data_IF_280377107637
#
_entry.id   IF_280377107637
#
_cell.length_a   1.000
_cell.length_b   1.000
_cell.length_c   1.000
_cell.angle_alpha   90.00
_cell.angle_beta   90.00
_cell.angle_gamma   90.00
#
_symmetry.space_group_name_H-M   'P 1'
#
loop_
_entity.id
_entity.type
_entity.pdbx_description
1 polymer ?
#
# COMPACT_ATOMS: atom_id res chain seq x y z
N UNK A 1 39.38 1.70 63.74
CA UNK A 1 39.07 2.62 62.70
C UNK A 1 40.16 2.60 62.30
N UNK A 2 39.63 2.86 60.42
CA UNK A 2 40.11 2.88 58.97
C UNK A 2 40.06 1.43 58.18
N UNK A 3 39.22 1.50 57.45
CA UNK A 3 38.64 2.23 55.87
C UNK A 3 38.70 0.84 55.06
N UNK A 4 37.73 0.71 54.74
CA UNK A 4 37.54 -0.31 53.27
C UNK A 4 36.61 0.74 52.29
N UNK A 5 37.59 1.33 51.25
CA UNK A 5 36.86 1.87 50.40
C UNK A 5 37.44 1.83 49.20
N UNK A 6 37.37 0.49 48.11
CA UNK A 6 38.20 0.79 46.50
C UNK A 6 37.30 0.32 45.78
N UNK A 7 36.55 1.59 44.56
CA UNK A 7 35.72 1.52 43.76
C UNK A 7 36.28 0.18 42.95
N UNK A 8 35.42 -1.10 42.23
CA UNK A 8 35.46 -1.67 41.43
C UNK A 8 34.56 -1.48 40.16
N UNK A 9 34.88 -0.05 39.45
CA UNK A 9 34.26 0.21 38.05
C UNK A 9 35.08 -0.47 37.42
N UNK A 10 34.28 -1.97 36.89
CA UNK A 10 34.16 -2.61 35.98
C UNK A 10 34.21 -1.97 34.63
N UNK A 11 35.47 -2.16 33.82
CA UNK A 11 35.13 -1.38 32.44
C UNK A 11 34.30 -1.90 31.50
N UNK A 12 33.34 -1.89 30.56
CA UNK A 12 32.33 -2.43 29.68
C UNK A 12 33.70 -3.19 28.66
N UNK A 13 33.04 -4.77 28.27
CA UNK A 13 33.91 -5.01 27.51
C UNK A 13 33.75 -4.84 26.26
N UNK A 14 34.85 -5.09 25.37
CA UNK A 14 35.02 -4.39 23.79
C UNK A 14 33.33 -4.45 23.08
N UNK A 15 32.26 -5.49 23.38
CA UNK A 15 31.22 -5.68 22.51
C UNK A 15 30.42 -4.70 22.68
N UNK A 16 30.69 -4.11 24.16
CA UNK A 16 29.23 -3.54 24.58
C UNK A 16 30.23 -1.83 23.77
N UNK A 17 30.87 -1.67 23.29
CA UNK A 17 31.69 -0.19 22.80
C UNK A 17 31.71 -0.27 21.08
N UNK A 18 31.06 -1.31 20.69
CA UNK A 18 31.29 -1.50 19.34
C UNK A 18 29.77 -0.91 19.26
N UNK A 19 29.02 -2.05 19.78
CA UNK A 19 27.44 -1.95 19.67
C UNK A 19 26.97 -0.74 19.83
N UNK A 20 27.33 0.74 20.58
CA UNK A 20 27.26 1.91 21.06
C UNK A 20 27.37 2.43 19.60
N UNK A 21 28.58 2.20 19.00
CA UNK A 21 28.96 2.77 17.82
C UNK A 21 28.44 2.95 16.38
N UNK A 22 27.64 1.94 16.55
CA UNK A 22 26.65 1.45 15.70
C UNK A 22 25.17 1.93 15.32
N UNK A 23 24.59 1.93 16.74
CA UNK A 23 24.02 2.79 16.91
C UNK A 23 23.52 4.36 16.38
N UNK A 24 25.22 4.84 16.99
CA UNK A 24 25.39 6.41 16.78
C UNK A 24 25.20 6.91 15.59
N UNK A 25 26.32 6.10 14.24
CA UNK A 25 26.27 5.83 13.20
C UNK A 25 24.82 6.11 12.36
N UNK A 26 23.97 5.48 12.80
CA UNK A 26 22.66 5.34 11.63
C UNK A 26 21.44 6.59 12.27
N UNK A 27 21.73 7.69 13.23
CA UNK A 27 21.54 8.26 13.89
C UNK A 27 21.62 9.44 12.81
N UNK A 28 20.13 10.32 12.05
CA UNK A 28 20.32 11.58 11.74
C UNK A 28 18.87 12.11 11.70
N UNK A 29 18.44 13.28 12.44
CA UNK A 29 17.55 13.50 12.74
C UNK A 29 15.94 13.77 11.60
N UNK A 30 15.04 13.57 12.02
CA UNK A 30 13.95 13.83 11.41
C UNK A 30 12.45 13.80 12.30
N UNK A 31 11.73 14.49 12.45
CA UNK A 31 11.30 14.80 13.53
C UNK A 31 9.77 14.09 14.56
N UNK A 32 9.11 13.56 13.28
CA UNK A 32 7.94 12.97 14.27
C UNK A 32 8.04 11.10 13.85
N UNK A 33 8.84 10.76 13.11
CA UNK A 33 9.00 9.47 13.02
C UNK A 33 10.26 8.81 14.25
N UNK A 34 10.31 9.75 15.20
CA UNK A 34 11.50 9.37 15.89
C UNK A 34 11.19 9.09 17.18
N UNK A 35 10.01 9.05 17.64
CA UNK A 35 9.14 9.39 19.00
C UNK A 35 8.91 7.62 19.56
N UNK A 36 8.36 7.24 18.50
CA UNK A 36 7.78 6.09 18.76
C UNK A 36 9.34 4.57 17.88
N UNK A 37 10.00 4.86 17.25
CA UNK A 37 11.35 4.46 17.01
C UNK A 37 12.32 4.51 18.31
N UNK A 38 12.41 5.85 18.96
CA UNK A 38 13.12 6.16 19.65
C UNK A 38 12.41 5.03 21.27
N UNK A 39 11.47 5.15 21.02
CA UNK A 39 10.70 4.28 22.88
C UNK A 39 10.94 2.90 22.46
N UNK A 40 10.86 2.26 21.10
CA UNK A 40 10.87 0.88 20.66
C UNK A 40 12.52 0.43 20.85
N UNK A 41 13.18 1.14 20.36
CA UNK A 41 15.10 1.48 20.52
C UNK A 41 15.18 1.46 21.80
N UNK A 42 14.84 2.31 22.79
CA UNK A 42 15.01 2.12 24.47
C UNK A 42 14.28 1.28 24.85
N UNK A 43 13.05 0.46 24.34
CA UNK A 43 13.01 -1.37 25.04
C UNK A 43 13.67 -2.29 24.53
N UNK A 44 14.68 -2.08 23.31
CA UNK A 44 15.68 -2.72 22.91
C UNK A 44 16.70 -2.77 23.77
N UNK A 45 16.99 -2.13 23.81
CA UNK A 45 18.52 -1.49 24.92
C UNK A 45 18.46 -1.84 26.02
N UNK A 46 17.28 -1.70 26.89
CA UNK A 46 16.45 -2.62 28.30
C UNK A 46 16.70 -3.67 27.98
N UNK A 47 16.16 -4.64 26.97
CA UNK A 47 16.04 -5.69 26.96
C UNK A 47 17.33 -6.69 26.71
N UNK A 48 18.54 -6.02 25.73
CA UNK A 48 20.07 -6.50 25.53
C UNK A 48 20.56 -6.29 27.10
N UNK A 49 20.49 -5.06 27.43
CA UNK A 49 21.38 -4.93 28.88
C UNK A 49 20.97 -5.66 29.76
N UNK A 50 19.81 -6.21 30.05
CA UNK A 50 19.89 -7.25 31.20
C UNK A 50 19.93 -8.53 30.70
N UNK A 51 19.78 -8.85 29.37
CA UNK A 51 20.28 -10.13 29.43
C UNK A 51 21.48 -10.53 29.15
N UNK A 52 22.80 -9.10 28.74
CA UNK A 52 23.89 -9.26 28.84
C UNK A 52 23.91 -9.13 30.38
N UNK A 53 23.44 -8.15 31.48
CA UNK A 53 24.14 -8.54 32.91
C UNK A 53 23.68 -9.68 33.37
N UNK A 54 22.44 -10.50 33.35
CA UNK A 54 22.02 -11.70 33.94
C UNK A 54 23.35 -12.95 32.83
N UNK A 55 23.97 -12.64 31.97
CA UNK A 55 24.66 -13.82 31.44
C UNK A 55 26.22 -13.03 31.69
N UNK A 56 26.54 -12.11 32.53
CA UNK A 56 27.81 -11.55 33.25
C UNK A 56 28.12 -11.86 34.58
N UNK A 57 26.59 -11.73 35.09
CA UNK A 57 26.34 -12.90 36.34
C UNK A 57 26.54 -14.08 36.61
N UNK A 58 25.95 -15.15 35.17
CA UNK A 58 25.97 -16.36 35.58
C UNK A 58 27.44 -16.57 35.45
N UNK A 59 28.13 -16.13 34.44
CA UNK A 59 29.50 -16.68 34.08
C UNK A 59 31.01 -16.12 35.15
N UNK A 60 30.55 -14.82 35.65
CA UNK A 60 31.49 -14.92 36.88
C UNK A 60 32.49 -15.84 37.77
N UNK A 61 31.97 -16.70 37.57
CA UNK A 61 32.58 -18.21 38.56
C UNK A 61 33.06 -19.07 37.59
N UNK A 62 32.55 -19.11 36.24
CA UNK A 62 33.59 -20.09 35.13
C UNK A 62 34.72 -19.66 33.93
N UNK A 63 35.29 -18.63 34.56
CA UNK A 63 36.72 -18.25 33.62
C UNK A 63 37.50 -19.39 33.53
N UNK A 64 37.45 -19.96 32.56
CA UNK A 64 38.53 -21.24 32.33
C UNK A 64 38.04 -22.40 31.68
N UNK A 65 36.81 -22.46 31.57
CA UNK A 65 36.21 -23.96 30.84
C UNK A 65 35.76 -23.77 29.22
N UNK A 66 36.51 -23.89 28.47
CA UNK A 66 37.00 -23.45 27.14
C UNK A 66 35.41 -24.15 26.25
N UNK A 67 34.72 -25.52 27.10
CA UNK A 67 33.71 -25.85 26.52
C UNK A 67 32.48 -24.61 26.94
N UNK A 68 32.27 -24.27 28.04
CA UNK A 68 31.39 -23.44 28.35
C UNK A 68 31.56 -21.97 27.30
N UNK A 69 32.40 -21.48 26.99
CA UNK A 69 32.73 -20.19 25.65
C UNK A 69 32.35 -20.72 24.80
N UNK A 70 32.45 -22.06 24.28
CA UNK A 70 32.10 -22.28 22.82
C UNK A 70 30.32 -22.52 22.71
N UNK A 71 29.88 -22.94 23.96
CA UNK A 71 28.26 -23.30 24.31
C UNK A 71 27.38 -22.00 24.08
N UNK A 72 28.47 -20.97 25.09
CA UNK A 72 27.93 -19.29 24.85
C UNK A 72 27.53 -19.02 23.20
N UNK A 73 29.42 -19.49 22.58
CA UNK A 73 28.98 -18.47 21.32
C UNK A 73 27.64 -19.26 20.50
N UNK A 74 27.38 -20.65 20.58
CA UNK A 74 26.12 -21.14 20.33
C UNK A 74 24.96 -20.29 20.13
N UNK A 75 24.81 -20.44 21.29
CA UNK A 75 23.53 -19.47 21.82
C UNK A 75 23.49 -18.29 21.93
N UNK A 76 24.44 -17.29 22.17
CA UNK A 76 24.05 -15.84 21.86
C UNK A 76 24.39 -15.55 20.74
N UNK A 77 25.60 -15.53 19.84
CA UNK A 77 25.01 -15.43 18.03
C UNK A 77 23.98 -15.65 17.62
N UNK A 78 23.41 -16.41 17.86
CA UNK A 78 22.29 -16.10 16.67
C UNK A 78 21.32 -15.42 17.16
N UNK A 79 21.08 -15.06 18.96
CA UNK A 79 20.05 -14.29 19.36
C UNK A 79 20.19 -13.36 19.27
N UNK A 80 21.97 -12.41 19.02
CA UNK A 80 22.32 -11.21 18.77
C UNK A 80 21.56 -11.11 17.00
N UNK A 81 21.65 -12.49 16.04
CA UNK A 81 21.45 -11.55 14.97
C UNK A 81 20.42 -11.96 14.63
N UNK A 82 19.33 -12.72 15.16
CA UNK A 82 17.49 -12.41 14.82
C UNK A 82 17.34 -10.96 15.54
N UNK A 83 18.17 -10.97 16.84
CA UNK A 83 17.41 -9.22 16.76
C UNK A 83 17.72 -8.48 15.99
N UNK A 84 18.88 -8.05 15.24
CA UNK A 84 19.14 -7.36 14.26
C UNK A 84 17.84 -7.43 12.98
N UNK A 85 18.02 -8.60 12.66
CA UNK A 85 17.01 -9.30 11.85
C UNK A 85 15.56 -8.52 11.79
N UNK A 86 15.10 -8.94 13.38
CA UNK A 86 14.13 -8.04 13.50
C UNK A 86 14.06 -6.69 13.35
N UNK A 87 15.07 -6.31 14.05
CA UNK A 87 15.17 -4.47 13.91
C UNK A 87 15.14 -3.93 12.91
N UNK A 88 15.73 -4.77 11.78
CA UNK A 88 16.31 -4.24 10.35
C UNK A 88 14.65 -4.39 9.46
N UNK A 89 13.91 -5.50 9.79
CA UNK A 89 12.64 -5.71 9.24
C UNK A 89 11.67 -4.56 9.55
N UNK A 90 11.92 -4.66 10.66
CA UNK A 90 10.78 -3.51 11.69
C UNK A 90 10.80 -2.19 11.37
N UNK A 91 12.14 -1.52 10.89
CA UNK A 91 12.63 -0.20 10.84
C UNK A 91 12.19 -0.07 9.05
N UNK A 92 12.10 -1.66 8.03
CA UNK A 92 11.86 -1.20 6.68
C UNK A 92 10.66 -1.25 6.88
N UNK A 93 9.59 -2.19 7.33
CA UNK A 93 8.33 -1.94 7.27
C UNK A 93 8.13 -0.18 8.20
N UNK A 94 8.59 0.58 9.03
CA UNK A 94 8.34 1.62 9.21
C UNK A 94 8.26 2.57 7.87
N UNK A 95 9.74 2.52 7.66
CA UNK A 95 9.88 3.39 6.46
C UNK A 95 8.96 3.84 5.13
N UNK A 96 8.37 1.71 4.86
CA UNK A 96 7.92 1.73 3.71
C UNK A 96 6.32 2.64 3.85
N UNK A 97 5.55 1.95 4.97
CA UNK A 97 4.48 2.90 5.82
C UNK A 97 4.22 4.04 5.92
N UNK A 98 5.42 5.18 6.03
CA UNK A 98 5.79 6.57 6.49
C UNK A 98 5.40 7.15 5.12
N UNK A 99 6.59 6.58 4.15
CA UNK A 99 6.87 7.07 2.77
C UNK A 99 5.38 6.92 1.71
N UNK A 100 4.78 6.45 2.36
CA UNK A 100 3.47 6.00 1.66
C UNK A 100 2.64 6.73 1.90
N UNK A 101 2.16 6.89 3.57
CA UNK A 101 1.54 7.96 3.73
C UNK A 101 1.27 9.36 3.49
N UNK A 102 2.39 10.03 3.02
CA UNK A 102 3.35 11.12 3.08
C UNK A 102 3.23 11.12 1.47
N UNK A 103 3.39 10.69 0.78
CA UNK A 103 2.97 10.23 -0.84
C UNK A 103 1.46 10.70 -0.77
N UNK A 104 0.91 9.78 -0.75
CA UNK A 104 -0.96 10.01 -0.72
C UNK A 104 -1.44 11.17 -0.67
N UNK A 105 -0.81 11.57 0.77
CA UNK A 105 -1.76 12.84 0.88
C UNK A 105 -1.32 14.43 -0.10
N UNK A 106 0.27 14.13 -0.36
CA UNK A 106 0.42 15.07 -0.96
C UNK A 106 0.09 14.44 -2.35
N UNK A 107 -0.24 13.59 -3.07
CA UNK A 107 -1.39 13.12 -4.29
C UNK A 107 -2.88 14.04 -3.92
N UNK A 108 -3.11 13.90 -2.84
CA UNK A 108 -4.50 14.22 -2.89
C UNK A 108 -4.60 15.70 -2.80
N UNK A 109 -3.82 16.48 -2.36
CA UNK A 109 -4.02 17.63 -2.15
C UNK A 109 -3.18 18.31 -3.35
N UNK A 110 -2.67 17.24 -3.60
CA UNK A 110 -2.55 18.11 -5.63
C UNK A 110 -3.64 17.92 -6.45
N UNK A 111 -4.61 16.94 -6.26
CA UNK A 111 -5.61 16.42 -7.10
C UNK A 111 -6.99 17.41 -6.92
N UNK A 112 -6.55 17.92 -5.26
CA UNK A 112 -8.10 18.94 -5.04
C UNK A 112 -7.64 20.45 -5.46
N UNK A 113 -6.76 20.59 -6.16
CA UNK A 113 -6.06 21.49 -7.37
C UNK A 113 -6.78 22.05 -8.33
N UNK A 114 -7.08 20.88 -8.65
CA UNK A 114 -7.94 20.31 -10.14
C UNK A 114 -9.29 20.27 -10.19
N UNK A 115 -9.69 21.08 -10.84
CA UNK A 115 -11.19 21.17 -10.90
C UNK A 115 -11.85 19.31 -11.63
N UNK A 116 -12.23 18.81 -10.85
CA UNK A 116 -13.12 17.08 -11.24
C UNK A 116 -14.17 17.52 -11.83
N UNK A 117 -14.62 16.90 -12.86
CA UNK A 117 -15.61 16.78 -13.49
C UNK A 117 -16.50 15.39 -13.60
N UNK A 118 -17.57 15.57 -13.34
CA UNK A 118 -18.33 14.28 -13.65
C UNK A 118 -18.22 13.58 -15.42
N UNK A 119 -17.73 12.23 -14.90
CA UNK A 119 -17.19 11.61 -16.31
C UNK A 119 -15.89 11.26 -16.33
N UNK A 120 -14.80 12.60 -15.51
CA UNK A 120 -13.77 12.02 -15.28
C UNK A 120 -13.37 10.38 -15.17
N UNK A 121 -12.29 10.00 -15.13
CA UNK A 121 -11.76 8.94 -15.12
C UNK A 121 -10.70 8.72 -13.81
N UNK A 122 -10.71 7.98 -12.95
CA UNK A 122 -9.67 8.42 -11.79
C UNK A 122 -9.21 6.57 -12.04
N UNK A 123 -7.94 6.60 -11.80
CA UNK A 123 -7.23 5.46 -11.97
C UNK A 123 -6.19 5.81 -10.53
N UNK A 124 -6.37 4.21 -9.68
CA UNK A 124 -5.13 4.24 -8.74
C UNK A 124 -4.22 2.67 -8.80
N UNK A 125 -3.44 3.04 -8.69
CA UNK A 125 -1.95 2.07 -8.64
C UNK A 125 -2.98 1.63 -6.70
N UNK A 126 -3.47 0.65 -6.35
CA UNK A 126 -3.27 -0.37 -5.04
C UNK A 126 -2.69 -1.09 -5.01
N UNK A 127 -2.62 -0.93 -3.52
CA UNK A 127 -1.90 -1.75 -2.61
C UNK A 127 -2.01 -3.38 -2.12
N UNK A 128 -3.27 -3.55 -2.41
CA UNK A 128 -3.86 -4.92 -2.49
C UNK A 128 -2.79 -6.07 -3.03
N UNK A 129 -3.85 -7.78 -2.99
CA UNK A 129 -3.03 -8.66 -3.56
C UNK A 129 -3.38 -8.94 -5.03
N UNK A 130 -4.80 -8.23 -5.31
CA UNK A 130 -5.55 -8.30 -6.30
C UNK A 130 -4.69 -7.48 -7.89
N UNK A 131 -4.74 -6.22 -6.91
CA UNK A 131 -4.00 -5.06 -7.02
C UNK A 131 -2.47 -5.09 -7.96
N UNK A 132 -1.85 -6.17 -7.11
CA UNK A 132 -0.41 -6.37 -7.88
C UNK A 132 -0.76 -7.85 -9.04
N UNK A 133 -2.04 -8.48 -8.42
CA UNK A 133 -1.95 -9.27 -9.87
C UNK A 133 -2.45 -8.69 -11.29
N UNK A 134 -2.71 -7.52 -11.18
CA UNK A 134 -3.59 -6.68 -12.24
C UNK A 134 -2.61 -6.12 -12.60
N UNK A 135 -1.52 -5.78 -11.73
CA UNK A 135 -0.30 -4.94 -12.42
C UNK A 135 0.54 -5.80 -13.25
N UNK A 136 0.84 -7.51 -12.48
CA UNK A 136 1.29 -7.80 -13.36
C UNK A 136 1.35 -8.78 -15.05
N UNK A 137 -0.19 -8.20 -14.45
CA UNK A 137 -1.10 -8.79 -15.84
C UNK A 137 -1.11 -7.84 -16.91
N UNK A 138 -1.26 -6.90 -16.46
CA UNK A 138 -1.30 -5.61 -17.05
C UNK A 138 0.00 -5.03 -17.41
N UNK A 139 1.19 -5.21 -18.00
CA UNK A 139 2.68 -4.45 -18.01
C UNK A 139 2.73 -2.89 -18.56
N UNK A 140 1.66 -2.72 -19.40
CA UNK A 140 1.44 -1.13 -19.99
C UNK A 140 0.73 -0.17 -19.23
N UNK A 141 0.06 -0.46 -17.88
CA UNK A 141 -0.13 0.10 -16.58
C UNK A 141 0.29 0.05 -15.77
N UNK A 142 0.23 1.54 -15.18
CA UNK A 142 0.66 1.79 -14.30
C UNK A 142 -0.12 1.56 -13.00
N UNK A 143 -1.11 1.46 -13.24
CA UNK A 143 -3.02 1.27 -12.27
C UNK A 143 -3.34 0.12 -12.90
N UNK A 144 -3.70 -0.60 -11.33
CA UNK A 144 -4.28 -1.40 -10.61
C UNK A 144 -5.96 -1.56 -11.68
N UNK A 145 -7.01 0.10 -10.46
CA UNK A 145 -8.24 0.10 -10.71
C UNK A 145 -8.48 1.39 -11.21
N UNK A 146 -9.63 1.82 -11.55
CA UNK A 146 -9.82 2.63 -12.11
C UNK A 146 -11.70 2.90 -11.91
N UNK A 147 -11.98 3.84 -11.28
CA UNK A 147 -13.45 4.48 -11.01
C UNK A 147 -14.10 5.98 -12.08
N UNK A 148 -15.30 5.90 -11.71
CA UNK A 148 -16.00 7.51 -12.70
C UNK A 148 -16.00 8.45 -11.52
N UNK A 149 -15.35 9.73 -11.67
CA UNK A 149 -16.12 10.82 -10.66
C UNK A 149 -17.08 11.44 -10.86
N UNK A 150 -18.07 10.92 -10.13
CA UNK A 150 -19.51 11.55 -9.83
C UNK A 150 -19.94 12.51 -8.41
N UNK A 151 -20.07 13.74 -8.87
CA UNK A 151 -20.24 15.09 -8.41
C UNK A 151 -21.45 15.42 -7.77
N UNK A 152 -22.17 14.91 -6.97
CA UNK A 152 -22.98 15.56 -6.28
C UNK A 152 -23.18 16.64 -5.27
N UNK A 153 -23.78 17.52 -5.04
CA UNK A 153 -24.27 18.52 -3.81
C UNK A 153 -23.31 19.43 -3.93
N UNK A 154 -22.06 19.10 -4.72
CA UNK A 154 -20.70 20.15 -4.50
C UNK A 154 -19.91 19.05 -3.60
N UNK A 155 -20.44 17.93 -3.50
CA UNK A 155 -19.15 17.02 -3.08
C UNK A 155 -18.63 15.52 -4.33
N UNK A 156 -17.43 15.25 -3.87
CA UNK A 156 -16.47 14.05 -5.58
C UNK A 156 -17.08 12.89 -4.30
N UNK A 157 -17.94 12.02 -5.11
CA UNK A 157 -17.55 10.67 -5.16
C UNK A 157 -16.84 9.41 -6.01
N UNK A 158 -16.00 8.55 -6.17
CA UNK A 158 -16.25 7.75 -6.98
C UNK A 158 -17.26 6.24 -7.15
N UNK A 159 -17.70 6.52 -8.59
CA UNK A 159 -18.70 5.29 -8.31
C UNK A 159 -17.53 3.96 -9.51
N UNK A 160 -17.57 2.59 -8.67
CA UNK A 160 -16.32 1.67 -8.99
C UNK A 160 -16.79 0.58 -8.18
N UNK A 161 -16.31 -0.80 -9.14
CA UNK A 161 -16.87 -1.97 -8.24
C UNK A 161 -15.02 -2.45 -7.83
N UNK A 162 -15.67 -3.26 -6.55
CA UNK A 162 -13.94 -4.07 -6.16
C UNK A 162 -14.50 -5.24 -5.89
N UNK A 163 -13.54 -6.34 -5.94
CA UNK A 163 -14.08 -7.65 -5.30
C UNK A 163 -14.95 -7.49 -3.94
N UNK A 164 -15.39 -8.73 -3.32
CA UNK A 164 -15.88 -8.59 -1.96
C UNK A 164 -14.70 -8.53 -0.61
N UNK A 165 -14.69 -7.81 -0.21
CA UNK A 165 -12.91 -7.00 0.36
C UNK A 165 -13.75 -7.67 1.99
N UNK A 166 -15.00 -8.44 2.51
CA UNK A 166 -15.44 -9.17 3.81
C UNK A 166 -16.94 -9.70 3.76
N UNK A 167 -17.33 -10.56 4.50
CA UNK A 167 -18.39 -11.32 4.45
C UNK A 167 -19.67 -10.57 4.77
N UNK A 168 -19.18 -9.17 5.49
CA UNK A 168 -20.59 -8.28 4.97
C UNK A 168 -20.40 -7.07 4.12
N UNK A 169 -19.90 -7.39 2.77
CA UNK A 169 -19.77 -6.86 1.57
C UNK A 169 -19.63 -7.75 0.69
N UNK A 170 -21.30 -7.53 -0.57
CA UNK A 170 -21.29 -8.61 -1.30
C UNK A 170 -20.69 -8.62 -2.20
N UNK A 171 -19.70 -7.15 -2.07
CA UNK A 171 -18.81 -6.54 -3.34
C UNK A 171 -19.97 -6.14 -4.11
N UNK A 172 -20.91 -5.59 -4.35
CA UNK A 172 -21.38 -4.28 -5.02
C UNK A 172 -20.57 -3.55 -5.23
N UNK A 173 -21.13 -2.50 -6.68
CA UNK A 173 -20.80 -1.23 -6.90
C UNK A 173 -20.79 -0.29 -5.75
N UNK A 174 -19.57 0.68 -5.27
CA UNK A 174 -19.84 1.55 -4.48
C UNK A 174 -19.45 3.05 -5.25
N UNK A 175 -20.37 3.48 -3.90
CA UNK A 175 -20.62 4.94 -4.43
C UNK A 175 -19.67 5.33 -3.45
N UNK A 176 -18.26 5.75 -3.51
CA UNK A 176 -16.82 6.00 -2.17
C UNK A 176 -16.32 7.68 -2.50
N UNK A 177 -16.63 7.99 -1.36
CA UNK A 177 -15.89 9.51 -0.96
C UNK A 177 -14.21 9.65 -1.69
N UNK A 178 -14.04 10.28 -2.29
CA UNK A 178 -13.09 10.23 -3.48
C UNK A 178 -11.64 10.11 -2.18
N UNK A 179 -11.46 10.89 -1.18
CA UNK A 179 -10.76 10.78 -0.38
C UNK A 179 -10.73 9.15 0.16
N UNK A 180 -11.33 8.70 0.61
CA UNK A 180 -11.75 7.48 0.76
C UNK A 180 -11.20 6.08 -0.29
N UNK A 181 -11.18 6.74 -1.28
CA UNK A 181 -10.84 5.67 -2.56
C UNK A 181 -9.56 6.21 -2.84
N UNK A 182 -8.90 6.91 -2.10
CA UNK A 182 -7.40 7.32 -2.61
C UNK A 182 -6.87 7.39 -0.85
N UNK A 183 -7.35 6.76 -0.06
CA UNK A 183 -6.84 6.56 0.81
C UNK A 183 -5.29 5.84 0.85
N UNK A 184 -4.39 5.96 2.09
CA UNK A 184 -3.25 5.72 2.13
C UNK A 184 -3.27 4.09 2.32
N UNK A 185 -3.89 3.70 2.79
CA UNK A 185 -4.00 2.02 2.62
C UNK A 185 -4.73 1.71 1.38
N UNK A 186 -5.29 2.15 0.33
CA UNK A 186 -6.02 1.79 -0.94
C UNK A 186 -5.31 1.95 -2.52
N UNK A 187 -4.10 3.33 -1.94
CA UNK A 187 -3.73 3.78 -3.15
C UNK A 187 -2.62 4.21 -2.69
N UNK A 188 -1.13 4.01 -3.75
CA UNK A 188 -0.35 4.60 -4.01
C UNK A 188 0.30 5.86 -4.75
N UNK A 189 -0.39 5.64 -6.34
CA UNK A 189 -0.55 6.27 -7.16
C UNK A 189 -2.14 6.84 -7.77
N UNK A 190 -1.95 8.20 -8.39
CA UNK A 190 -3.26 8.26 -8.76
C UNK A 190 -3.07 8.42 -10.29
N UNK A 191 -4.01 8.83 -11.70
CA UNK A 191 -4.19 9.17 -12.44
C UNK A 191 -5.70 9.46 -12.56
N UNK A 192 -5.92 10.86 -13.52
CA UNK A 192 -7.48 11.48 -14.02
C UNK A 192 -7.08 11.77 -15.41
N UNK A 193 -8.19 10.90 -16.16
CA UNK A 193 -8.33 10.90 -17.74
C UNK A 193 -9.95 11.81 -17.87
N UNK A 194 -9.69 12.26 -18.97
CA UNK A 194 -10.98 13.50 -19.18
C UNK A 194 -11.39 13.03 -20.58
N UNK A 195 -12.42 12.69 -21.12
CA UNK A 195 -12.69 12.95 -22.44
C UNK A 195 -12.38 14.11 -23.39
N UNK A 196 -11.84 13.60 -24.35
CA UNK A 196 -11.39 14.83 -25.63
C UNK A 196 -12.71 15.58 -25.90
N UNK A 197 -13.20 15.07 -26.53
CA UNK A 197 -15.05 15.48 -26.99
C UNK A 197 -15.66 15.62 -25.90
N UNK A 198 -16.15 16.04 -25.21
CA UNK A 198 -16.98 16.06 -23.63
C UNK A 198 -18.33 16.62 -24.02
N UNK A 199 -19.43 16.07 -24.63
CA UNK A 199 -20.70 16.47 -24.92
C UNK A 199 -21.07 16.10 -23.62
N UNK A 200 -22.02 17.71 -22.48
CA UNK A 200 -23.01 16.88 -21.69
C UNK A 200 -23.28 15.92 -21.45
N UNK A 201 -24.27 15.80 -22.59
CA UNK A 201 -25.35 14.61 -22.61
C UNK A 201 -24.71 13.53 -22.71
N UNK A 202 -23.04 13.29 -23.58
CA UNK A 202 -22.93 12.20 -23.47
C UNK A 202 -22.60 11.55 -21.74
N UNK A 203 -21.23 12.58 -21.20
CA UNK A 203 -21.16 12.31 -19.64
C UNK A 203 -22.34 11.72 -19.19
N UNK A 204 -23.34 12.88 -19.11
CA UNK A 204 -24.61 12.65 -18.49
C UNK A 204 -25.16 10.93 -18.41
N UNK A 205 -25.51 10.54 -19.51
CA UNK A 205 -25.87 9.38 -20.03
C UNK A 205 -25.01 8.45 -19.03
N UNK A 206 -23.60 8.44 -19.34
CA UNK A 206 -22.35 7.73 -19.09
C UNK A 206 -22.41 7.82 -16.81
N UNK A 207 -22.71 8.65 -16.43
CA UNK A 207 -22.51 8.92 -15.18
C UNK A 207 -23.83 8.27 -14.42
N UNK A 208 -25.19 8.46 -15.21
CA UNK A 208 -26.65 7.68 -15.13
C UNK A 208 -26.57 6.47 -15.23
N UNK A 209 -25.79 5.87 -16.04
CA UNK A 209 -25.69 4.25 -16.14
C UNK A 209 -24.76 3.70 -15.02
N UNK A 210 -23.88 4.04 -15.00
CA UNK A 210 -23.32 3.68 -13.58
C UNK A 210 -23.98 3.98 -11.91
N UNK A 211 -24.75 4.89 -11.87
CA UNK A 211 -25.42 5.38 -11.27
C UNK A 211 -26.09 4.16 -11.11
N UNK A 212 -27.09 4.04 -12.25
CA UNK A 212 -28.04 3.10 -11.94
C UNK A 212 -27.56 1.92 -12.05
N UNK A 213 -26.57 1.45 -11.81
CA UNK A 213 -26.08 0.38 -11.89
C UNK A 213 -25.69 0.02 -10.15
N UNK A 214 -25.08 1.29 -9.40
CA UNK A 214 -25.07 0.87 -7.86
C UNK A 214 -26.29 1.26 -7.41
N UNK A 215 -27.36 1.76 -7.72
CA UNK A 215 -28.77 1.75 -7.22
C UNK A 215 -29.34 0.06 -7.09
N UNK A 216 -28.95 -0.49 -8.10
CA UNK A 216 -29.79 -1.60 -8.28
C UNK A 216 -28.62 -2.84 -8.11
N UNK A 217 -27.99 -2.28 -7.01
CA UNK A 217 -26.97 -3.17 -6.66
C UNK A 217 -26.32 -4.28 -7.10
N UNK A 218 -25.73 -4.24 -8.91
CA UNK A 218 -24.87 -4.81 -9.01
C UNK A 218 -23.81 -4.85 -8.12
N UNK A 219 -23.53 -6.42 -9.04
CA UNK A 219 -22.36 -6.81 -7.92
C UNK A 219 -20.85 -7.20 -8.39
N UNK A 220 -20.22 -7.62 -8.19
CA UNK A 220 -18.78 -7.39 -8.63
C UNK A 220 -18.57 -8.71 -9.17
N UNK A 221 -18.22 -9.06 -10.67
CA UNK A 221 -18.36 -10.04 -11.57
C UNK A 221 -16.68 -10.58 -11.33
N UNK A 222 -17.23 -11.80 -10.52
CA UNK A 222 -15.80 -12.91 -10.60
C UNK A 222 -15.06 -13.83 -11.39
N UNK A 223 -16.35 -13.73 -12.55
CA UNK A 223 -16.11 -14.81 -13.94
C UNK A 223 -15.16 -13.56 -14.92
N UNK A 224 -15.45 -12.43 -14.88
CA UNK A 224 -14.55 -11.47 -15.93
C UNK A 224 -15.63 -11.61 -17.31
N UNK A 225 -16.82 -11.98 -17.38
CA UNK A 225 -17.73 -12.37 -18.64
C UNK A 225 -18.42 -10.94 -18.80
N UNK A 226 -17.86 -10.28 -20.25
CA UNK A 226 -18.30 -9.02 -19.98
C UNK A 226 -19.64 -9.12 -20.85
N UNK A 227 -20.56 -10.32 -21.00
CA UNK A 227 -21.70 -10.37 -21.65
C UNK A 227 -22.62 -10.36 -20.63
N UNK A 228 -22.53 -10.69 -18.84
CA UNK A 228 -23.71 -10.46 -17.74
C UNK A 228 -23.67 -9.02 -17.80
N UNK A 229 -24.65 -8.15 -17.40
CA UNK A 229 -25.14 -7.01 -17.40
C UNK A 229 -25.50 -6.55 -15.80
N UNK A 230 -25.66 -7.72 -15.36
CA UNK A 230 -25.66 -7.37 -13.39
C UNK A 230 -24.68 -7.71 -12.36
N UNK A 231 -23.60 -8.00 -13.14
CA UNK A 231 -21.95 -8.10 -12.70
C UNK A 231 -21.07 -7.35 -13.58
N UNK A 232 -20.53 -6.62 -12.92
CA UNK A 232 -19.50 -6.04 -13.52
C UNK A 232 -18.06 -5.45 -12.81
N UNK A 233 -16.83 -5.46 -13.46
CA UNK A 233 -15.55 -5.62 -12.70
C UNK A 233 -15.27 -4.41 -13.37
N UNK A 234 -13.78 -3.74 -12.52
CA UNK A 234 -14.29 -2.04 -12.47
C UNK A 234 -14.25 -1.46 -13.82
N UNK A 235 -13.39 -1.71 -14.67
CA UNK A 235 -12.98 -1.43 -16.30
C UNK A 235 -13.94 -1.55 -16.78
N UNK A 236 -15.14 -2.96 -16.79
CA UNK A 236 -16.00 -3.23 -17.68
C UNK A 236 -17.44 -2.14 -17.07
N UNK A 237 -17.61 -1.34 -16.18
CA UNK A 237 -18.47 -0.68 -15.58
C UNK A 237 -18.58 0.49 -16.27
N UNK A 238 -16.75 0.96 -16.26
CA UNK A 238 -16.86 2.19 -16.94
C UNK A 238 -16.82 1.77 -18.54
N UNK A 239 -16.46 0.41 -19.37
CA UNK A 239 -16.56 0.32 -20.59
C UNK A 239 -18.15 0.36 -21.09
N UNK A 240 -18.85 -0.43 -20.42
CA UNK A 240 -20.22 -0.39 -20.67
C UNK A 240 -20.99 1.19 -20.33
N UNK A 241 -20.69 2.04 -19.31
CA UNK A 241 -21.03 3.15 -19.00
C UNK A 241 -20.77 3.95 -20.19
N UNK A 242 -19.44 3.96 -20.75
CA UNK A 242 -19.48 5.00 -22.30
C UNK A 242 -20.27 4.02 -23.33
N UNK A 243 -20.44 2.93 -23.60
CA UNK A 243 -20.64 2.53 -24.40
C UNK A 243 -22.06 2.93 -24.78
N UNK A 244 -23.44 3.39 -23.39
CA UNK A 244 -24.31 3.62 -23.13
C UNK A 244 -24.21 5.34 -23.92
N UNK A 245 -23.65 5.69 -24.10
CA UNK A 245 -23.53 7.31 -24.38
C UNK A 245 -22.72 7.29 -25.88
N UNK A 246 -22.47 5.96 -26.78
CA UNK A 246 -22.19 5.83 -28.17
C UNK A 246 -20.78 6.08 -28.18
N UNK A 247 -20.25 5.31 -27.02
CA UNK A 247 -18.53 5.76 -27.15
C UNK A 247 -17.74 4.56 -26.56
N UNK A 248 -17.20 3.96 -27.64
CA UNK A 248 -16.30 2.72 -27.50
C UNK A 248 -14.76 3.15 -26.65
N UNK A 249 -14.69 3.08 -25.10
CA UNK A 249 -13.36 3.87 -24.95
C UNK A 249 -12.54 2.56 -25.03
N UNK A 250 -12.65 1.72 -25.10
CA UNK A 250 -11.89 0.29 -25.46
C UNK A 250 -11.41 -0.09 -27.35
N UNK A 251 -12.27 0.53 -28.45
CA UNK A 251 -11.90 0.11 -29.42
C UNK A 251 -11.09 -1.42 -29.97
N UNK A 252 -11.67 -2.69 -29.47
CA UNK A 252 -11.13 -3.55 -29.77
C UNK A 252 -9.91 -3.91 -28.88
N UNK A 253 -9.25 -3.11 -28.11
CA UNK A 253 -8.23 -3.75 -27.36
C UNK A 253 -8.77 -4.33 -25.67
N UNK A 254 -9.12 -5.14 -26.22
CA UNK A 254 -9.37 -6.73 -25.21
C UNK A 254 -8.11 -7.41 -25.27
N UNK A 255 -7.72 -7.43 -23.83
CA UNK A 255 -6.34 -8.64 -23.90
C UNK A 255 -7.25 -10.00 -23.50
N UNK A 256 -6.39 -10.73 -24.03
CA UNK A 256 -6.22 -12.65 -23.43
C UNK A 256 -5.80 -12.83 -22.66
N UNK A 257 -5.91 -12.74 -21.51
CA UNK A 257 -4.91 -13.35 -19.93
C UNK A 257 -5.32 -15.12 -19.63
N UNK A 258 -3.96 -15.67 -20.13
CA UNK A 258 -3.59 -16.91 -19.20
C UNK A 258 -3.72 -17.16 -17.93
N UNK A 259 -4.48 -17.69 -17.37
CA UNK A 259 -4.72 -18.05 -16.29
C UNK A 259 -4.59 -19.38 -16.44
N UNK A 260 -3.73 -19.93 -15.04
CA UNK A 260 -3.37 -21.41 -15.33
C UNK A 260 -4.12 -22.58 -15.69
N UNK A 261 -5.28 -22.45 -15.87
CA UNK A 261 -6.27 -23.10 -16.67
C UNK A 261 -7.37 -22.27 -17.52
N UNK A 262 -7.30 -21.43 -17.41
CA UNK A 262 -8.50 -20.75 -18.39
C UNK A 262 -7.62 -19.62 -19.46
N UNK A 263 -8.20 -19.31 -20.39
CA UNK A 263 -7.60 -17.88 -20.84
C UNK A 263 -8.80 -16.90 -20.89
N UNK A 264 -9.06 -15.67 -20.52
CA UNK A 264 -10.06 -14.56 -20.24
C UNK A 264 -9.85 -13.13 -21.42
N UNK A 265 -10.61 -12.88 -22.16
CA UNK A 265 -10.58 -12.34 -23.00
C UNK A 265 -11.04 -11.28 -21.72
N UNK A 266 -10.58 -9.81 -21.39
CA UNK A 266 -11.24 -9.07 -20.29
C UNK A 266 -10.67 -7.67 -21.02
N UNK A 267 -11.18 -6.18 -20.43
CA UNK A 267 -11.01 -5.18 -20.38
C UNK A 267 -9.73 -4.56 -19.37
N UNK A 268 -8.54 -4.26 -19.34
CA UNK A 268 -7.18 -3.90 -18.74
C UNK A 268 -7.25 -2.77 -18.53
N UNK A 269 -7.17 -2.17 -17.67
CA UNK A 269 -6.64 -0.96 -17.69
C UNK A 269 -5.76 0.00 -18.36
N UNK A 270 -4.94 -0.26 -18.85
CA UNK A 270 -3.99 0.27 -20.18
C UNK A 270 -5.27 0.15 -21.31
N UNK A 271 -5.90 -0.71 -21.86
CA UNK A 271 -7.18 -0.51 -22.63
C UNK A 271 -7.64 0.83 -22.82
N UNK A 272 -8.40 1.02 -21.64
CA UNK A 272 -8.79 2.34 -21.93
C UNK A 272 -8.05 3.61 -21.77
N UNK A 273 -6.63 3.58 -20.78
CA UNK A 273 -5.65 4.61 -21.10
C UNK A 273 -5.20 4.90 -22.63
N UNK A 274 -4.84 3.43 -23.37
CA UNK A 274 -4.39 3.79 -24.51
C UNK A 274 -5.42 4.64 -25.18
N UNK A 275 -6.58 4.73 -25.28
CA UNK A 275 -7.81 5.42 -25.80
C UNK A 275 -7.16 6.82 -26.33
N UNK A 276 -7.33 7.08 -27.33
CA UNK A 276 -7.17 8.67 -28.31
C UNK A 276 -8.27 9.24 -27.63
N UNK A 277 -9.17 9.10 -27.22
CA UNK A 277 -10.68 9.67 -26.88
C UNK A 277 -10.44 10.23 -25.44
N UNK A 278 -9.11 10.13 -25.05
CA UNK A 278 -8.99 10.17 -23.49
C UNK A 278 -7.58 11.41 -23.31
N UNK A 279 -7.85 12.61 -22.64
CA UNK A 279 -6.67 13.43 -22.10
C UNK A 279 -6.57 13.08 -20.89
N UNK A 280 -4.97 12.77 -20.65
CA UNK A 280 -4.51 13.16 -18.66
C UNK A 280 -4.76 14.22 -18.80
N UNK A 281 -5.10 14.66 -17.67
CA UNK A 281 -5.64 15.95 -16.62
C UNK A 281 -4.18 15.66 -15.34
N UNK A 282 -4.45 14.72 -14.69
CA UNK A 282 -3.14 14.36 -13.79
C UNK A 282 -2.96 12.97 -13.80
N UNK A 283 -1.53 12.91 -13.24
CA UNK A 283 -0.97 12.30 -12.67
C UNK A 283 0.21 12.31 -12.16
N UNK A 284 0.60 11.10 -10.87
CA UNK A 284 1.64 11.44 -9.69
C UNK A 284 2.52 9.98 -9.75
#
# INVERSE_FOLDING_TARGET
>A
MKAIHSRYFSQPSRYTFYFFSLIHLLYKPNQTVNSLLANILQCYYLHIRTILSNFDQTFSGQRGNKGVSLLVRRLVVPGILLTIIVVFTSYSFIKLHSNKSASTQNSISELKKITLLNGDLIFRRGTSIESQIVLLTDQNSEYSHIGMIYKINGKLFVIHTVPKENDADPGYIKLEPIDEFLSGGKAVRVAVYRLIQNSSEKINIANSYAYNCYIKKYCFDNNYDLVTDAQLYCTELIWKAFMQAGIDLVCNRLRNISFIITNKIMIMPSSIIESKLLKKVYSN
#
